data_IF_428683158164
#
_entry.id   IF_428683158164
#
_cell.length_a   1.000
_cell.length_b   1.000
_cell.length_c   1.000
_cell.angle_alpha   90.00
_cell.angle_beta   90.00
_cell.angle_gamma   90.00
#
_symmetry.space_group_name_H-M   'P 1'
#
loop_
_entity.id
_entity.type
_entity.pdbx_description
1 polymer ?
#
# COMPACT_ATOMS: atom_id res chain seq x y z
N UNK A 1 2.61 16.25 -4.20
CA UNK A 1 2.99 15.60 -5.01
C UNK A 1 2.94 15.47 -5.93
N UNK A 2 1.49 16.58 -6.97
CA UNK A 2 1.05 17.03 -8.21
C UNK A 2 2.28 16.83 -9.35
N UNK A 3 3.31 17.96 -8.73
CA UNK A 3 4.51 18.06 -9.81
C UNK A 3 5.06 17.30 -10.36
N UNK A 4 5.45 16.45 -9.31
CA UNK A 4 6.27 15.11 -9.29
C UNK A 4 5.25 14.13 -10.40
N UNK A 5 4.23 14.26 -10.17
CA UNK A 5 3.15 12.81 -10.93
C UNK A 5 3.16 13.64 -12.27
N UNK A 6 3.12 14.84 -12.56
CA UNK A 6 3.23 15.82 -13.89
C UNK A 6 4.64 15.40 -14.57
N UNK A 7 6.21 15.39 -13.75
CA UNK A 7 6.78 14.80 -14.05
C UNK A 7 7.33 13.37 -14.23
N UNK A 8 6.65 12.22 -13.40
CA UNK A 8 6.69 11.48 -13.82
C UNK A 8 6.35 10.17 -14.97
N UNK A 9 5.10 11.57 -15.54
CA UNK A 9 4.22 11.40 -16.51
C UNK A 9 5.11 10.88 -18.04
N UNK A 10 5.68 11.96 -17.96
CA UNK A 10 6.23 12.32 -18.80
C UNK A 10 7.89 11.41 -18.98
N UNK A 11 7.65 10.00 -18.14
CA UNK A 11 8.77 9.05 -18.59
C UNK A 11 8.00 7.86 -18.30
N UNK A 12 6.63 7.98 -18.17
CA UNK A 12 5.28 6.41 -18.59
C UNK A 12 6.81 5.84 -16.68
N UNK A 13 6.40 6.75 -15.67
CA UNK A 13 7.02 6.06 -14.45
C UNK A 13 6.09 6.55 -13.55
N UNK A 14 5.09 4.98 -12.62
CA UNK A 14 4.55 5.43 -11.39
C UNK A 14 5.15 6.15 -10.40
N UNK A 15 4.68 6.44 -9.49
CA UNK A 15 5.49 6.94 -8.61
C UNK A 15 4.77 5.99 -7.11
N UNK A 16 4.46 5.09 -6.31
CA UNK A 16 4.05 4.67 -5.61
C UNK A 16 4.10 5.35 -4.02
N UNK A 17 3.03 5.47 -3.52
CA UNK A 17 3.50 6.37 -1.94
C UNK A 17 2.94 5.23 -1.09
N UNK A 18 3.82 4.91 -0.31
CA UNK A 18 3.53 4.24 0.47
C UNK A 18 2.74 4.84 1.99
N UNK A 19 2.09 4.09 2.88
CA UNK A 19 1.92 4.87 4.29
C UNK A 19 2.64 3.54 5.12
N UNK A 20 3.13 4.78 6.03
CA UNK A 20 4.60 4.08 6.96
C UNK A 20 3.54 3.74 8.31
N UNK A 21 4.67 2.95 9.18
CA UNK A 21 3.93 3.36 10.61
C UNK A 21 4.42 4.84 11.24
N UNK A 22 3.76 5.08 12.28
CA UNK A 22 3.80 6.08 13.35
C UNK A 22 5.02 6.73 14.00
N UNK A 23 6.01 5.12 13.88
CA UNK A 23 7.35 5.80 14.36
C UNK A 23 8.10 6.13 12.75
N UNK A 24 7.81 5.97 11.52
CA UNK A 24 8.66 6.38 10.62
C UNK A 24 8.36 7.61 9.75
N UNK A 25 6.86 7.54 9.70
CA UNK A 25 6.49 8.85 9.10
C UNK A 25 5.44 9.34 9.74
N UNK A 26 5.04 10.59 9.93
CA UNK A 26 3.72 11.51 10.60
C UNK A 26 2.73 12.13 9.16
N UNK A 27 2.76 11.98 7.78
CA UNK A 27 2.43 12.29 6.93
C UNK A 27 1.01 11.73 6.23
N UNK A 28 1.11 9.89 6.37
CA UNK A 28 0.35 9.22 5.76
C UNK A 28 0.18 8.08 6.28
N UNK A 29 -0.54 7.14 7.61
CA UNK A 29 -0.32 6.48 8.33
C UNK A 29 -1.02 5.33 7.72
N UNK A 30 -2.00 5.30 7.42
CA UNK A 30 -3.32 4.65 6.95
C UNK A 30 -3.73 4.24 5.50
N UNK A 31 -4.07 3.14 4.61
CA UNK A 31 -4.59 3.15 3.58
C UNK A 31 -5.57 4.10 3.27
N UNK A 32 -6.36 4.33 3.96
CA UNK A 32 -7.94 5.38 3.64
C UNK A 32 -7.21 5.95 3.50
N UNK A 33 -6.29 6.47 4.85
CA UNK A 33 -5.75 8.77 4.42
C UNK A 33 -5.17 8.49 3.14
N UNK A 34 -4.22 7.31 2.76
CA UNK A 34 -3.28 7.38 1.35
C UNK A 34 -4.06 7.22 0.15
N UNK A 35 -5.04 7.09 0.55
CA UNK A 35 -6.08 6.83 -0.90
C UNK A 35 -6.99 7.82 -0.87
N UNK A 36 -7.21 8.70 -0.30
CA UNK A 36 -7.80 10.29 0.14
C UNK A 36 -7.01 11.36 -0.50
N UNK A 37 -5.25 11.12 0.30
CA UNK A 37 -4.70 12.09 -0.34
C UNK A 37 -4.38 11.13 -1.68
N UNK A 38 -4.33 10.37 -2.20
CA UNK A 38 -3.85 10.32 -3.57
C UNK A 38 -5.57 10.33 -4.91
N UNK A 39 -6.30 10.20 -4.33
CA UNK A 39 -7.76 10.97 -4.91
C UNK A 39 -7.72 12.42 -4.97
N UNK A 40 -7.25 13.15 -4.16
CA UNK A 40 -7.08 14.31 -3.59
C UNK A 40 -5.98 15.23 -5.02
N UNK A 41 -4.75 14.50 -4.83
CA UNK A 41 -3.88 14.82 -5.74
C UNK A 41 -4.16 14.69 -7.59
N UNK A 42 -5.21 14.25 -7.70
CA UNK A 42 -5.91 13.64 -8.92
C UNK A 42 -4.76 13.85 -9.86
N UNK A 43 -3.66 12.50 -10.15
CA UNK A 43 -2.70 12.59 -11.07
C UNK A 43 -2.55 10.44 -10.98
N UNK A 44 -2.72 10.31 -12.47
CA UNK A 44 -2.82 8.90 -12.24
C UNK A 44 -1.75 8.28 -12.36
N UNK A 45 -0.05 8.64 -12.14
CA UNK A 45 1.33 8.59 -11.76
C UNK A 45 0.98 8.24 -10.93
N UNK A 46 0.77 8.85 -9.78
CA UNK A 46 0.77 9.32 -8.37
C UNK A 46 0.11 8.11 -7.68
N UNK A 47 0.16 6.84 -6.93
CA UNK A 47 -0.98 5.67 -6.57
C UNK A 47 0.23 5.04 -5.27
N UNK A 48 -0.79 4.19 -4.63
CA UNK A 48 -0.74 3.73 -3.67
C UNK A 48 0.12 2.59 -3.44
N UNK A 49 0.46 2.46 -2.13
CA UNK A 49 1.90 0.93 -2.46
C UNK A 49 1.04 0.53 -0.86
N UNK A 50 0.83 -0.90 -0.83
CA UNK A 50 0.36 -1.31 0.60
C UNK A 50 1.74 -2.03 1.28
N UNK A 51 1.45 -1.88 2.36
CA UNK A 51 2.83 -3.16 2.79
C UNK A 51 2.10 -3.41 4.08
N UNK A 52 2.14 -5.07 4.50
CA UNK A 52 1.80 -5.75 5.84
C UNK A 52 2.39 -5.63 6.86
N UNK A 53 3.55 -5.40 6.87
CA UNK A 53 4.30 -4.56 8.25
C UNK A 53 3.36 -3.75 8.85
N UNK A 54 3.58 -2.24 8.12
CA UNK A 54 3.28 -1.21 8.12
C UNK A 54 1.25 -1.51 9.11
N UNK A 55 0.84 -1.71 7.86
CA UNK A 55 -0.52 -2.36 7.87
C UNK A 55 -1.14 -2.78 9.39
N UNK A 56 -0.16 -3.98 9.63
CA UNK A 56 0.09 -4.67 11.30
C UNK A 56 0.25 -3.89 12.08
N UNK A 57 0.63 -2.63 11.98
CA UNK A 57 0.68 -1.34 13.42
C UNK A 57 -0.21 -0.80 13.30
N UNK A 58 -0.62 0.08 12.42
CA UNK A 58 -1.73 1.02 11.90
C UNK A 58 -3.29 0.85 11.73
N UNK A 59 -3.13 -0.69 10.90
CA UNK A 59 -4.58 -0.41 10.61
C UNK A 59 -5.55 -1.62 11.76
N UNK A 60 -6.50 -1.01 12.05
CA UNK A 60 -7.54 -2.04 12.90
C UNK A 60 -7.76 -3.08 12.21
N UNK A 61 -7.80 -3.22 11.18
CA UNK A 61 -7.94 -4.41 9.87
C UNK A 61 -7.64 -4.10 8.97
N UNK A 62 -5.97 -4.94 8.84
CA UNK A 62 -5.11 -4.71 7.57
C UNK A 62 -5.49 -5.08 6.34
N UNK A 63 -6.62 -6.26 6.29
CA UNK A 63 -7.15 -6.91 5.44
C UNK A 63 -8.31 -6.18 4.39
N UNK A 64 -9.34 -5.73 5.30
CA UNK A 64 -10.30 -4.48 5.28
C UNK A 64 -9.58 -3.11 4.60
N UNK A 65 -8.70 -2.70 4.96
CA UNK A 65 -7.48 -1.40 4.89
C UNK A 65 -6.94 -1.92 3.27
N UNK A 66 -6.74 -2.67 2.49
CA UNK A 66 -6.20 -3.23 1.73
C UNK A 66 -7.44 -3.22 0.59
N UNK A 67 -8.26 -4.19 1.35
CA UNK A 67 -9.74 -4.67 0.16
C UNK A 67 -10.60 -3.19 -0.28
N UNK A 68 -10.72 -2.29 0.66
CA UNK A 68 -11.30 -0.68 0.50
C UNK A 68 -10.61 0.13 -0.83
N UNK A 69 -9.45 0.00 -0.27
CA UNK A 69 -8.37 0.75 -0.87
C UNK A 69 -7.78 0.13 -2.83
N UNK A 70 -7.88 -1.19 -2.51
CA UNK A 70 -6.92 -2.17 -3.65
C UNK A 70 -7.13 -1.38 -4.71
N UNK A 71 -8.09 -0.56 -5.29
CA UNK A 71 -8.27 0.52 -6.90
C UNK A 71 -6.88 1.62 -6.97
N UNK A 72 -6.37 1.76 -5.74
CA UNK A 72 -5.35 2.24 -6.02
C UNK A 72 -3.86 1.99 -6.02
N UNK A 73 -4.05 1.02 -5.32
CA UNK A 73 -2.73 0.16 -4.88
C UNK A 73 -1.88 -0.18 -6.35
N UNK A 74 -0.77 -0.19 -6.77
CA UNK A 74 0.23 -0.64 -7.14
C UNK A 74 1.42 -1.73 -7.30
N UNK A 75 1.93 -1.22 -6.01
CA UNK A 75 2.76 -2.23 -5.79
C UNK A 75 2.27 -2.69 -4.11
N UNK A 76 3.13 -3.84 -3.81
CA UNK A 76 3.06 -4.46 -2.12
C UNK A 76 4.27 -5.58 -1.66
N UNK A 77 4.35 -4.80 -0.52
CA UNK A 77 5.54 -5.56 -0.25
C UNK A 77 4.75 -6.68 0.78
N UNK A 78 5.52 -7.81 0.85
CA UNK A 78 5.39 -8.69 1.85
C UNK A 78 6.43 -9.03 3.00
N UNK A 79 6.05 -8.05 4.05
CA UNK A 79 6.78 -8.20 5.73
C UNK A 79 6.05 -8.19 6.28
N UNK A 80 6.35 -9.51 7.06
CA UNK A 80 6.44 -10.15 8.48
C UNK A 80 5.97 -9.03 9.50
N UNK A 81 5.73 -9.56 10.73
CA UNK A 81 4.93 -8.27 11.31
C UNK A 81 6.44 -8.04 12.71
N UNK A 82 7.75 -8.45 12.52
CA UNK A 82 8.83 -8.30 12.97
C UNK A 82 9.70 -7.92 11.85
N UNK A 83 9.78 -7.91 10.60
CA UNK A 83 10.02 -7.78 9.23
C UNK A 83 11.03 -8.77 8.96
N UNK A 84 11.08 -10.16 9.52
CA UNK A 84 11.24 -11.71 9.53
C UNK A 84 10.85 -11.98 8.38
N UNK A 85 10.96 -13.73 8.12
CA UNK A 85 10.33 -14.53 6.73
C UNK A 85 9.03 -14.26 7.01
N UNK A 86 8.24 -14.19 5.56
CA UNK A 86 6.29 -14.03 5.59
C UNK A 86 6.52 -15.93 6.61
N UNK A 87 5.72 -15.80 6.70
CA UNK A 87 4.72 -17.00 7.38
C UNK A 87 5.38 -17.74 9.14
N UNK A 88 5.94 -16.69 9.27
CA UNK A 88 6.95 -16.97 10.74
C UNK A 88 6.23 -16.39 12.34
N UNK A 89 5.23 -15.09 11.67
CA UNK A 89 4.77 -14.54 12.68
C UNK A 89 3.52 -14.74 12.67
N UNK A 90 2.81 -13.41 12.82
CA UNK A 90 0.76 -13.38 13.04
C UNK A 90 0.23 -12.89 11.29
N UNK A 91 1.07 -12.31 11.07
CA UNK A 91 0.31 -11.67 9.37
C UNK A 91 -0.81 -13.03 9.31
N UNK A 92 -2.01 -12.73 8.81
CA UNK A 92 -3.13 -13.69 8.44
C UNK A 92 -2.50 -14.10 6.77
N UNK A 93 -1.68 -14.36 6.55
CA UNK A 93 -1.06 -15.15 4.89
C UNK A 93 -2.24 -15.58 4.42
N UNK A 94 -2.92 -16.26 4.59
CA UNK A 94 -3.93 -16.87 3.49
C UNK A 94 -4.66 -15.78 3.25
N UNK A 95 -5.65 -15.57 4.23
CA UNK A 95 -6.20 -14.01 3.97
C UNK A 95 -5.71 -13.02 3.36
N UNK A 96 -4.19 -12.88 3.58
CA UNK A 96 -3.96 -11.77 2.86
C UNK A 96 -4.00 -12.01 1.10
N UNK A 97 -2.92 -13.25 1.02
CA UNK A 97 -3.42 -13.45 -0.58
C UNK A 97 -4.58 -13.84 -1.35
N UNK A 98 -5.49 -13.78 -0.34
CA UNK A 98 -6.66 -14.30 -0.16
C UNK A 98 -7.34 -12.85 -1.26
N UNK A 99 -7.18 -12.14 -0.31
CA UNK A 99 -7.65 -10.67 -0.53
C UNK A 99 -7.26 -10.22 -1.91
N UNK A 100 -5.52 -9.79 -1.90
CA UNK A 100 -5.01 -9.54 -2.92
C UNK A 100 -5.21 -10.26 -4.29
N UNK A 101 -5.58 -11.26 -4.38
CA UNK A 101 -5.89 -12.30 -5.75
C UNK A 101 -7.39 -12.45 -5.99
N UNK A 102 -8.52 -11.45 -5.10
CA UNK A 102 -9.54 -11.35 -5.18
C UNK A 102 -10.01 -9.89 -5.53
N UNK A 103 -8.78 -9.38 -5.17
CA UNK A 103 -8.87 -7.33 -6.13
C UNK A 103 -7.93 -7.75 -7.17
N UNK A 104 -7.94 -8.91 -8.22
CA UNK A 104 -7.41 -8.67 -9.64
C UNK A 104 -6.03 -8.53 -9.29
N UNK A 105 -5.18 -8.50 -8.28
CA UNK A 105 -3.96 -7.48 -8.44
C UNK A 105 -3.19 -8.83 -9.32
N UNK A 106 -1.90 -8.44 -10.42
CA UNK A 106 -1.60 -8.99 -11.07
C UNK A 106 -0.02 -8.66 -11.11
N UNK A 107 0.72 -8.02 -10.04
CA UNK A 107 2.05 -7.54 -10.29
C UNK A 107 3.08 -7.51 -9.38
N UNK A 108 4.14 -7.05 -9.25
CA UNK A 108 5.18 -7.46 -8.31
C UNK A 108 4.53 -7.54 -6.52
N UNK A 109 5.05 -8.73 -6.13
CA UNK A 109 5.54 -9.04 -4.76
C UNK A 109 6.71 -9.01 -4.36
N UNK A 110 7.13 -8.15 -3.33
CA UNK A 110 8.61 -7.66 -2.72
C UNK A 110 8.62 -8.14 -1.22
#
# INVERSE_FOLDING_TARGET
>A
QRAIGDHAGKRNVTIGLEALNRFECYLLNTMDDLSEHIDAIDRPHIKAMYDTFHANIEEADPIGAYTRNHKNVVHIHISENDRGVPGRGHIPWKETFSAIRKSGYDDWLT
#
